data_IF_582820126244
#
_entry.id   IF_582820126244
#
_cell.length_a   1.000
_cell.length_b   1.000
_cell.length_c   1.000
_cell.angle_alpha   90.00
_cell.angle_beta   90.00
_cell.angle_gamma   90.00
#
_symmetry.space_group_name_H-M   'P 1'
#
loop_
_entity.id
_entity.type
_entity.pdbx_description
1 polymer ?
#
# COMPACT_ATOMS: atom_id res chain seq x y z
N UNK A 1 5.13 -51.98 23.22
CA UNK A 1 4.07 -51.38 22.50
C UNK A 1 4.56 -49.75 21.99
N UNK A 2 5.45 -49.99 21.10
CA UNK A 2 6.01 -48.50 20.78
C UNK A 2 4.73 -47.60 20.11
N UNK A 3 4.70 -46.70 21.18
CA UNK A 3 3.69 -45.47 20.37
C UNK A 3 4.46 -44.96 19.00
N UNK A 4 3.81 -45.33 17.76
CA UNK A 4 4.37 -44.83 16.29
C UNK A 4 3.25 -43.47 16.06
N UNK A 5 4.14 -42.48 16.81
CA UNK A 5 3.41 -41.54 16.74
C UNK A 5 3.30 -40.86 15.31
N UNK A 6 2.08 -41.37 14.89
CA UNK A 6 1.84 -41.07 13.22
C UNK A 6 1.99 -39.67 12.84
N UNK A 7 3.37 -39.47 12.31
CA UNK A 7 3.70 -37.71 11.70
C UNK A 7 2.46 -37.87 10.50
N UNK A 8 1.55 -36.97 10.76
CA UNK A 8 0.35 -35.84 9.87
C UNK A 8 1.98 -35.65 8.53
N UNK A 9 1.19 -36.34 7.38
CA UNK A 9 2.12 -36.17 5.95
C UNK A 9 1.75 -34.09 5.68
N UNK A 10 0.95 -34.06 6.31
CA UNK A 10 -0.09 -32.62 5.58
C UNK A 10 -0.14 -31.51 7.11
N UNK A 11 0.38 -30.22 6.70
CA UNK A 11 0.44 -29.20 7.50
C UNK A 11 -1.07 -27.82 7.14
N UNK A 12 -1.00 -27.34 8.41
CA UNK A 12 -1.39 -25.55 8.02
C UNK A 12 -1.09 -24.91 6.81
N UNK A 13 -1.57 -24.79 6.03
CA UNK A 13 -0.79 -23.96 4.54
C UNK A 13 -0.63 -24.35 3.54
N UNK A 14 -0.50 -25.59 3.60
CA UNK A 14 -0.41 -26.50 2.68
C UNK A 14 -1.18 -26.74 1.43
N UNK A 15 -0.91 -26.13 0.06
CA UNK A 15 -2.09 -26.62 -1.09
C UNK A 15 -1.55 -27.85 -2.10
N UNK A 16 -3.08 -28.83 -1.70
CA UNK A 16 -2.86 -29.97 -1.53
C UNK A 16 -3.70 -30.48 -2.37
N UNK A 17 -3.90 -31.95 -3.37
CA UNK A 17 -5.35 -32.56 -4.20
C UNK A 17 -5.34 -33.50 -2.94
N UNK A 18 -6.44 -33.95 -2.18
CA UNK A 18 -6.96 -35.14 -1.71
C UNK A 18 -8.25 -36.10 -2.00
N UNK A 19 -8.46 -37.18 -1.85
CA UNK A 19 -9.18 -37.96 -2.58
C UNK A 19 -10.77 -37.86 -1.46
N UNK A 20 -11.69 -37.45 -2.02
CA UNK A 20 -13.00 -37.56 -0.99
C UNK A 20 -13.11 -39.31 -0.28
N UNK A 21 -13.45 -39.36 0.99
CA UNK A 21 -13.78 -41.15 1.21
C UNK A 21 -15.05 -40.89 1.67
N UNK A 22 -15.47 -39.73 2.51
CA UNK A 22 -16.74 -39.99 2.36
C UNK A 22 -17.36 -38.74 2.46
N UNK A 23 -18.94 -38.38 2.14
CA UNK A 23 -19.63 -37.39 2.48
C UNK A 23 -20.64 -37.36 3.44
N UNK A 24 -21.21 -36.20 4.20
CA UNK A 24 -21.81 -36.49 4.81
C UNK A 24 -22.80 -35.18 4.88
N UNK A 25 -23.69 -34.81 5.99
CA UNK A 25 -24.17 -33.56 6.01
C UNK A 25 -23.61 -32.01 6.18
N UNK A 26 -22.68 -32.66 6.76
CA UNK A 26 -21.31 -31.05 7.40
C UNK A 26 -20.39 -31.05 6.08
N UNK A 27 -20.29 -31.66 5.28
CA UNK A 27 -19.47 -31.89 4.14
C UNK A 27 -18.38 -33.36 3.92
N UNK A 28 -17.37 -32.99 2.77
CA UNK A 28 -16.36 -34.50 2.59
C UNK A 28 -15.74 -34.37 3.04
N UNK A 29 -15.18 -35.67 3.70
CA UNK A 29 -14.04 -36.08 4.28
C UNK A 29 -12.86 -36.98 3.39
N UNK A 30 -11.85 -36.14 3.33
CA UNK A 30 -10.56 -35.74 2.69
C UNK A 30 -9.94 -37.13 3.07
N UNK A 31 -9.07 -38.13 3.08
CA UNK A 31 -8.11 -38.92 3.23
C UNK A 31 -6.67 -38.30 3.78
N UNK A 32 -6.26 -38.34 4.70
CA UNK A 32 -5.11 -37.80 5.02
C UNK A 32 -3.81 -38.80 4.85
N UNK A 33 -4.15 -39.71 4.12
CA UNK A 33 -3.10 -40.99 3.89
C UNK A 33 -2.48 -41.33 4.76
N UNK A 34 -3.33 -41.43 6.15
CA UNK A 34 -2.79 -42.18 7.57
C UNK A 34 -3.08 -43.99 7.55
N UNK A 35 -4.34 -44.15 6.71
CA UNK A 35 -5.12 -45.10 6.73
C UNK A 35 -6.11 -45.14 7.97
N UNK A 36 -6.06 -44.13 8.69
CA UNK A 36 -7.00 -44.15 9.62
C UNK A 36 -8.28 -43.21 9.57
N UNK A 37 -9.58 -43.14 9.64
CA UNK A 37 -10.53 -42.36 9.18
C UNK A 37 -10.68 -41.51 10.29
N UNK A 38 -10.30 -41.47 11.46
CA UNK A 38 -10.44 -40.74 12.52
C UNK A 38 -9.69 -39.01 12.02
N UNK A 39 -8.67 -39.34 11.06
CA UNK A 39 -7.34 -38.63 10.96
C UNK A 39 -8.00 -37.78 9.83
N UNK A 40 -9.12 -38.34 8.87
CA UNK A 40 -9.64 -37.45 7.92
C UNK A 40 -9.83 -36.47 7.96
N UNK A 41 -9.45 -35.09 6.79
CA UNK A 41 -9.34 -34.01 7.03
C UNK A 41 -10.90 -33.79 6.32
N UNK A 42 -11.80 -32.58 7.37
CA UNK A 42 -13.07 -31.69 6.98
C UNK A 42 -12.99 -30.92 5.75
N UNK A 43 -13.66 -31.21 4.74
CA UNK A 43 -14.08 -30.23 3.89
C UNK A 43 -15.27 -29.70 4.28
N UNK A 44 -15.65 -28.63 5.01
CA UNK A 44 -17.18 -28.30 5.15
C UNK A 44 -17.84 -27.70 4.08
N UNK A 45 -19.29 -28.22 3.72
CA UNK A 45 -19.89 -27.45 2.98
C UNK A 45 -19.88 -26.77 2.19
N UNK A 46 -19.82 -25.25 3.21
CA UNK A 46 -19.44 -23.78 3.28
C UNK A 46 -18.07 -23.47 2.45
N UNK A 47 -17.04 -24.62 2.70
CA UNK A 47 -15.78 -24.08 2.12
C UNK A 47 -15.40 -24.77 0.82
N UNK A 48 -16.54 -25.47 -0.08
CA UNK A 48 -16.65 -26.09 -1.39
C UNK A 48 -17.07 -25.10 -2.38
N UNK A 49 -16.52 -25.22 -3.21
CA UNK A 49 -16.48 -24.24 -4.21
C UNK A 49 -17.55 -24.60 -5.68
N UNK A 50 -17.49 -26.60 -5.43
CA UNK A 50 -18.79 -26.78 -6.15
C UNK A 50 -18.87 -28.39 -5.34
N UNK A 51 -19.81 -29.04 -5.78
CA UNK A 51 -20.25 -29.90 -4.72
C UNK A 51 -19.45 -30.84 -5.24
N UNK A 52 -19.20 -31.85 -3.99
CA UNK A 52 -17.61 -33.00 -3.62
C UNK A 52 -18.58 -34.38 -3.59
N UNK A 53 -18.05 -35.42 -4.44
CA UNK A 53 -18.51 -36.59 -4.25
C UNK A 53 -17.83 -37.44 -3.86
N UNK A 54 -17.82 -38.45 -3.40
CA UNK A 54 -17.08 -39.80 -2.51
C UNK A 54 -16.19 -40.32 -4.40
N UNK A 55 -14.88 -40.12 -3.81
CA UNK A 55 -13.82 -40.61 -4.99
C UNK A 55 -13.38 -39.65 -5.64
N UNK A 56 -13.70 -38.29 -5.32
CA UNK A 56 -13.54 -37.17 -6.42
C UNK A 56 -12.24 -36.89 -5.82
N UNK A 57 -11.10 -35.90 -6.46
CA UNK A 57 -9.76 -35.57 -6.20
C UNK A 57 -10.29 -34.03 -5.83
N UNK A 58 -10.14 -33.24 -5.00
CA UNK A 58 -9.91 -31.78 -4.08
C UNK A 58 -8.75 -31.38 -4.22
N UNK A 59 -8.61 -30.35 -4.85
CA UNK A 59 -7.32 -29.32 -4.49
C UNK A 59 -7.85 -28.69 -3.77
N UNK A 60 -7.37 -28.53 -2.14
CA UNK A 60 -7.61 -27.34 -0.94
C UNK A 60 -6.72 -27.32 -0.38
N UNK A 61 -6.89 -25.70 0.67
CA UNK A 61 -5.92 -25.26 1.47
C UNK A 61 -6.36 -25.56 2.87
N UNK A 62 -5.25 -26.27 3.29
CA UNK A 62 -5.60 -26.63 5.04
C UNK A 62 -5.19 -25.81 5.73
N UNK A 63 -5.77 -25.49 6.74
CA UNK A 63 -5.90 -24.52 7.58
C UNK A 63 -6.48 -25.02 9.08
N UNK A 64 -6.11 -24.78 10.35
CA UNK A 64 -6.25 -25.23 11.49
C UNK A 64 -7.63 -24.03 11.73
N UNK A 65 -8.94 -24.94 12.46
CA UNK A 65 -9.87 -24.84 12.80
C UNK A 65 -10.07 -23.62 13.81
N UNK A 66 -11.04 -23.31 14.91
CA UNK A 66 -10.88 -22.78 16.11
C UNK A 66 -10.28 -24.23 17.33
N UNK A 67 -10.96 -24.89 16.89
CA UNK A 67 -9.78 -26.12 17.91
C UNK A 67 -9.20 -26.40 17.80
N UNK A 68 -8.19 -25.78 16.79
CA UNK A 68 -6.59 -26.52 16.41
C UNK A 68 -7.01 -27.87 15.61
N UNK A 69 -7.64 -28.58 14.84
CA UNK A 69 -7.75 -29.91 14.13
C UNK A 69 -7.76 -28.58 12.74
N UNK A 70 -6.85 -30.11 11.63
CA UNK A 70 -6.76 -29.64 10.26
C UNK A 70 -7.53 -29.88 9.51
N UNK A 71 -8.07 -29.14 8.57
CA UNK A 71 -9.56 -28.60 7.88
C UNK A 71 -8.96 -27.91 6.65
N UNK A 72 -9.68 -28.13 5.72
CA UNK A 72 -9.82 -28.26 4.31
C UNK A 72 -10.78 -27.25 3.89
N UNK A 73 -10.58 -25.94 3.05
CA UNK A 73 -11.34 -25.51 1.90
C UNK A 73 -10.69 -25.19 0.03
N UNK A 74 -11.14 -25.39 -0.51
CA UNK A 74 -11.31 -24.90 -1.92
C UNK A 74 -11.49 -23.60 -2.15
N UNK A 75 -11.30 -22.87 -1.22
CA UNK A 75 -11.31 -21.55 -1.80
C UNK A 75 -9.15 -21.16 -1.16
N UNK A 76 -8.63 -21.32 -2.50
CA UNK A 76 -7.45 -21.24 -2.44
C UNK A 76 -6.81 -19.98 -1.91
N UNK A 77 -5.67 -19.88 -1.49
CA UNK A 77 -4.57 -18.56 -1.08
C UNK A 77 -4.05 -18.24 -2.81
N UNK A 78 -4.01 -17.04 -2.81
CA UNK A 78 -3.50 -16.12 -3.79
C UNK A 78 -2.53 -16.11 -4.38
N UNK A 79 -1.75 -16.44 -2.63
CA UNK A 79 -0.26 -16.20 -2.60
C UNK A 79 -0.04 -17.54 -2.72
N UNK A 80 1.48 -17.80 -3.07
CA UNK A 80 2.39 -18.66 -2.59
C UNK A 80 3.69 -18.67 -1.99
N UNK A 81 4.03 -19.38 -0.83
CA UNK A 81 5.30 -19.16 -0.37
C UNK A 81 6.63 -18.66 -1.03
N UNK A 82 6.92 -17.59 -0.14
CA UNK A 82 8.16 -16.87 -1.08
C UNK A 82 7.45 -15.74 -1.93
N UNK A 83 6.38 -15.67 -1.79
CA UNK A 83 5.76 -14.85 -2.83
C UNK A 83 6.06 -13.27 -2.42
N UNK A 84 6.10 -12.27 -3.22
CA UNK A 84 5.76 -10.77 -2.70
C UNK A 84 4.06 -10.39 -2.95
N UNK A 85 3.33 -9.60 -2.37
CA UNK A 85 1.90 -9.10 -2.63
C UNK A 85 1.49 -7.89 -1.73
N UNK A 86 0.65 -7.64 -2.58
CA UNK A 86 -0.27 -6.58 -1.60
C UNK A 86 -1.23 -7.23 -1.14
N UNK A 87 -1.52 -7.10 0.35
CA UNK A 87 -2.74 -7.20 1.07
C UNK A 87 -3.05 -6.92 2.10
N UNK A 88 -4.56 -6.93 1.95
CA UNK A 88 -5.59 -6.45 3.38
C UNK A 88 -5.30 -6.67 4.38
N UNK A 89 -4.90 -5.62 5.54
CA UNK A 89 -5.17 -6.06 6.76
C UNK A 89 -6.37 -5.95 7.12
N UNK A 90 -6.86 -6.97 8.08
CA UNK A 90 -8.42 -7.73 8.27
C UNK A 90 -8.63 -7.05 9.77
N UNK A 91 -8.12 -7.76 10.89
CA UNK A 91 -7.89 -6.88 11.95
C UNK A 91 -6.43 -7.01 12.61
N UNK A 92 -6.26 -6.24 13.35
CA UNK A 92 -5.03 -6.13 14.37
C UNK A 92 -5.12 -6.44 16.30
N UNK A 93 -4.72 -6.96 16.28
CA UNK A 93 -5.03 -7.88 17.87
C UNK A 93 -3.43 -7.31 19.11
N UNK A 94 -3.34 -7.79 19.91
CA UNK A 94 -2.03 -7.24 20.88
C UNK A 94 -0.39 -8.28 20.87
N UNK A 95 -1.03 -9.31 19.91
CA UNK A 95 0.25 -10.33 19.48
C UNK A 95 0.73 -9.70 17.63
N UNK A 96 0.08 -8.93 17.22
CA UNK A 96 0.23 -8.72 15.89
C UNK A 96 -1.36 -8.32 15.28
N UNK A 97 -0.98 -8.38 13.26
CA UNK A 97 -2.06 -8.51 12.49
C UNK A 97 -2.42 -9.85 11.95
N UNK A 98 -3.65 -9.69 11.34
CA UNK A 98 -4.25 -10.80 10.16
C UNK A 98 -4.08 -9.93 8.94
N UNK A 99 -3.49 -10.57 7.59
CA UNK A 99 -4.19 -10.10 6.48
C UNK A 99 -4.32 -11.37 5.77
N UNK A 100 -5.49 -10.40 4.36
CA UNK A 100 -5.98 -11.42 3.52
C UNK A 100 -5.34 -11.45 2.67
N UNK A 101 -4.39 -13.07 2.40
CA UNK A 101 -4.07 -14.05 0.50
C UNK A 101 -5.03 -14.18 -0.11
N UNK A 102 -6.33 -13.72 0.45
CA UNK A 102 -7.24 -14.38 -0.25
C UNK A 102 -7.92 -16.50 0.02
N UNK A 103 -6.98 -16.17 1.22
CA UNK A 103 -7.41 -17.83 2.06
C UNK A 103 -8.73 -17.84 2.51
N UNK A 104 -9.57 -18.84 3.20
CA UNK A 104 -10.65 -18.78 4.31
C UNK A 104 -9.96 -17.81 5.15
N UNK A 105 -9.00 -18.11 6.49
CA UNK A 105 -8.53 -17.30 7.17
C UNK A 105 -7.51 -16.11 6.66
N UNK A 106 -7.23 -15.13 7.28
CA UNK A 106 -6.37 -14.24 7.33
C UNK A 106 -5.38 -15.07 8.09
N UNK A 107 -3.91 -14.49 7.44
CA UNK A 107 -2.28 -15.09 7.65
C UNK A 107 -2.26 -14.34 8.84
N UNK A 108 -1.09 -14.44 9.96
CA UNK A 108 -0.79 -13.80 10.54
C UNK A 108 0.30 -13.01 10.36
N UNK A 109 0.50 -11.55 10.70
CA UNK A 109 1.71 -10.74 10.48
C UNK A 109 1.95 -10.20 11.88
N UNK A 110 3.36 -11.12 12.58
CA UNK A 110 3.82 -10.60 13.95
C UNK A 110 4.12 -9.20 13.73
N UNK A 111 4.16 -8.75 15.42
CA UNK A 111 4.34 -7.29 15.52
C UNK A 111 5.90 -7.09 15.35
N UNK A 112 7.15 -8.22 15.24
CA UNK A 112 8.00 -8.61 14.94
C UNK A 112 8.80 -8.35 13.54
N UNK A 113 7.61 -8.43 12.65
CA UNK A 113 7.75 -8.43 11.23
C UNK A 113 7.16 -7.32 10.49
N UNK A 114 6.16 -6.32 11.24
CA UNK A 114 5.43 -4.92 10.77
C UNK A 114 7.23 -4.46 11.24
N UNK A 115 6.84 -3.01 9.79
CA UNK A 115 7.86 -1.64 9.94
C UNK A 115 6.86 -0.86 10.69
N UNK A 116 5.75 -0.79 11.06
CA UNK A 116 4.98 0.29 11.80
C UNK A 116 3.84 -0.02 12.21
N UNK A 117 3.22 0.74 12.53
CA UNK A 117 1.81 0.72 13.00
C UNK A 117 1.03 0.61 11.68
N UNK A 118 0.13 -0.45 11.54
CA UNK A 118 -1.23 -0.59 10.75
C UNK A 118 -2.48 -0.76 11.39
N UNK A 119 -2.91 -0.33 10.26
CA UNK A 119 -4.56 -0.32 10.49
C UNK A 119 -5.66 -1.11 9.79
N UNK A 120 -6.50 -1.70 10.17
CA UNK A 120 -7.57 -2.30 9.83
C UNK A 120 -7.93 -2.25 8.68
N UNK A 121 -8.34 -2.60 7.40
CA UNK A 121 -8.65 -2.18 6.17
C UNK A 121 -7.56 -1.59 5.46
N UNK A 122 -6.61 -1.01 5.82
CA UNK A 122 -5.01 -0.81 5.19
C UNK A 122 -4.62 -2.11 4.16
N UNK A 123 -4.53 -1.35 2.95
CA UNK A 123 -2.91 -2.37 2.55
C UNK A 123 -1.75 -3.03 2.39
N UNK A 124 -1.06 -3.75 2.23
CA UNK A 124 0.27 -3.49 2.91
C UNK A 124 1.31 -3.93 1.90
N UNK A 125 2.18 -4.39 1.89
CA UNK A 125 3.13 -5.18 0.62
C UNK A 125 3.84 -5.93 1.90
N UNK A 126 4.01 -7.60 1.30
CA UNK A 126 4.15 -8.67 2.22
C UNK A 126 4.86 -9.85 1.58
N UNK A 127 5.61 -10.65 2.72
CA UNK A 127 6.07 -11.87 1.70
C UNK A 127 4.99 -12.95 2.79
N UNK A 128 4.99 -13.87 1.78
CA UNK A 128 3.99 -15.04 2.75
C UNK A 128 5.37 -15.59 2.99
N UNK A 129 5.64 -16.26 4.38
CA UNK A 129 6.57 -17.52 4.56
C UNK A 129 5.97 -18.68 5.60
N UNK A 130 7.26 -19.01 6.30
CA UNK A 130 6.84 -20.20 7.46
C UNK A 130 7.33 -19.79 8.31
N UNK A 131 6.73 -19.69 9.71
CA UNK A 131 7.61 -19.18 10.72
C UNK A 131 8.50 -20.88 11.13
N UNK A 132 8.97 -20.99 12.30
CA UNK A 132 9.82 -21.67 13.25
C UNK A 132 8.83 -22.62 13.34
N UNK A 133 7.41 -22.59 13.45
CA UNK A 133 6.36 -24.03 13.75
C UNK A 133 6.38 -24.94 12.97
N UNK A 134 6.50 -24.14 11.80
CA UNK A 134 6.28 -24.37 10.24
C UNK A 134 4.12 -23.73 9.68
N UNK A 135 3.86 -23.07 10.66
CA UNK A 135 2.64 -21.73 9.78
C UNK A 135 3.11 -21.17 9.33
N UNK A 136 1.97 -20.50 8.26
CA UNK A 136 1.64 -19.62 7.13
C UNK A 136 2.39 -18.40 8.11
N UNK A 137 3.13 -17.61 7.88
CA UNK A 137 2.87 -16.15 8.23
C UNK A 137 3.45 -15.06 6.88
N UNK A 138 3.24 -13.86 7.34
CA UNK A 138 3.88 -12.87 6.62
C UNK A 138 4.41 -11.79 7.21
N UNK A 139 5.75 -10.92 6.23
CA UNK A 139 6.17 -10.08 7.04
C UNK A 139 6.16 -8.86 6.28
N UNK A 140 6.50 -7.72 6.29
CA UNK A 140 6.50 -6.60 5.66
C UNK A 140 7.55 -6.21 5.49
N UNK A 141 9.05 -6.91 5.89
CA UNK A 141 10.19 -6.47 5.41
C UNK A 141 10.71 -7.07 4.39
N UNK A 142 10.23 -6.33 3.07
CA UNK A 142 10.45 -6.46 1.93
C UNK A 142 11.43 -5.98 1.20
N UNK A 143 12.26 -4.84 1.83
CA UNK A 143 13.12 -4.26 0.77
C UNK A 143 13.49 -4.75 -0.15
N UNK A 144 14.64 -6.14 0.68
CA UNK A 144 15.61 -6.95 -0.01
C UNK A 144 14.67 -7.63 -1.49
N UNK A 145 13.75 -7.74 -0.99
CA UNK A 145 12.87 -8.88 -1.81
C UNK A 145 12.10 -8.25 -3.69
N UNK A 146 11.45 -6.54 -3.32
CA UNK A 146 11.37 -6.04 -3.67
C UNK A 146 12.44 -5.15 -4.71
N UNK A 147 14.06 -4.87 -4.09
CA UNK A 147 14.64 -4.72 -4.97
C UNK A 147 15.26 -5.87 -5.83
N UNK A 148 15.14 -7.06 -5.50
CA UNK A 148 15.26 -7.95 -6.33
C UNK A 148 14.87 -7.83 -7.39
N UNK A 149 13.51 -7.93 -7.43
CA UNK A 149 12.16 -7.67 -8.81
C UNK A 149 12.21 -6.09 -9.09
N UNK A 150 12.81 -5.37 -8.76
CA UNK A 150 13.20 -3.78 -9.29
C UNK A 150 13.82 -3.60 -10.41
N UNK A 151 13.28 -3.03 -11.65
CA UNK A 151 13.94 -2.95 -12.59
C UNK A 151 14.73 -1.42 -12.50
N UNK A 152 15.93 -0.73 -12.56
CA UNK A 152 16.49 0.57 -13.46
C UNK A 152 15.10 1.22 -14.26
N UNK A 153 15.00 2.20 -14.00
CA UNK A 153 14.17 3.75 -14.41
C UNK A 153 14.40 4.16 -15.85
N UNK A 154 15.20 3.32 -16.47
CA UNK A 154 16.25 3.44 -17.85
C UNK A 154 15.12 4.57 -18.62
N UNK A 155 13.61 4.67 -18.88
CA UNK A 155 12.99 5.09 -19.43
C UNK A 155 12.31 6.38 -18.95
N UNK A 156 12.58 6.71 -17.48
CA UNK A 156 11.73 7.71 -17.01
C UNK A 156 12.76 9.01 -16.84
N UNK A 157 12.30 9.87 -16.68
CA UNK A 157 12.69 11.66 -17.02
C UNK A 157 12.31 12.56 -15.53
N UNK A 158 13.46 12.98 -15.68
CA UNK A 158 13.29 14.31 -14.44
C UNK A 158 12.19 14.97 -15.20
N UNK A 159 11.02 15.57 -14.13
CA UNK A 159 10.30 16.23 -14.63
C UNK A 159 8.78 15.10 -15.33
N UNK A 160 8.79 14.06 -15.11
CA UNK A 160 7.56 12.73 -15.76
C UNK A 160 6.61 12.55 -14.18
N UNK A 161 5.47 12.10 -14.43
CA UNK A 161 5.21 11.65 -13.24
C UNK A 161 4.64 10.23 -12.73
N UNK A 162 5.16 9.45 -11.83
CA UNK A 162 4.99 8.20 -11.89
C UNK A 162 4.04 8.14 -10.24
N UNK A 163 3.13 6.67 -10.61
CA UNK A 163 2.40 6.36 -9.51
C UNK A 163 2.39 4.81 -9.10
N UNK A 164 2.71 5.11 -7.31
CA UNK A 164 3.27 3.71 -6.67
C UNK A 164 2.41 3.75 -5.14
N UNK A 165 3.12 2.23 -4.70
CA UNK A 165 2.39 2.57 -3.33
C UNK A 165 3.03 2.51 -2.32
N UNK A 166 3.45 2.82 -0.96
CA UNK A 166 4.23 3.27 -0.05
C UNK A 166 4.47 1.69 0.42
N UNK A 167 5.36 1.27 0.54
CA UNK A 167 6.04 -0.19 1.44
C UNK A 167 6.39 0.02 2.37
N UNK A 168 7.56 1.38 2.60
CA UNK A 168 8.67 1.30 3.63
C UNK A 168 8.39 2.59 4.08
N UNK A 169 8.44 2.95 5.53
CA UNK A 169 8.37 4.25 5.86
C UNK A 169 9.64 4.77 7.14
N UNK A 170 10.91 5.11 6.82
CA UNK A 170 11.69 5.66 7.63
C UNK A 170 11.40 7.28 8.41
N UNK A 171 12.31 7.72 8.93
CA UNK A 171 12.80 9.02 9.36
C UNK A 171 12.79 9.88 8.17
N UNK A 172 13.54 9.73 7.74
CA UNK A 172 13.87 10.49 6.20
C UNK A 172 13.31 10.55 5.15
N UNK A 173 11.48 9.44 5.12
CA UNK A 173 11.02 9.67 4.08
C UNK A 173 9.94 8.23 3.68
N UNK A 174 9.77 8.08 2.50
CA UNK A 174 8.74 7.08 2.10
C UNK A 174 9.60 6.61 0.54
N UNK A 175 9.55 5.11 0.94
CA UNK A 175 9.63 4.11 0.22
C UNK A 175 8.54 3.62 -1.17
N UNK A 176 8.30 4.29 -2.19
CA UNK A 176 7.31 3.60 -2.76
C UNK A 176 8.17 3.01 -4.02
N UNK A 177 7.40 1.63 -4.30
CA UNK A 177 6.91 0.83 -5.37
C UNK A 177 6.01 0.87 -6.41
N UNK A 178 6.47 0.92 -7.65
CA UNK A 178 5.05 1.21 -8.89
C UNK A 178 4.92 -0.18 -9.49
N UNK A 179 3.79 -0.38 -10.09
CA UNK A 179 3.58 -1.19 -10.70
C UNK A 179 4.80 -1.57 -12.30
N UNK A 180 5.67 -0.51 -12.61
CA UNK A 180 6.33 -0.75 -13.65
C UNK A 180 7.81 -1.59 -12.80
N UNK A 181 7.44 -1.70 -11.64
CA UNK A 181 8.79 -2.17 -10.69
C UNK A 181 9.97 -1.24 -10.67
N UNK A 182 9.60 0.04 -10.40
CA UNK A 182 10.62 1.24 -9.72
C UNK A 182 10.44 1.21 -8.45
N UNK A 183 11.95 1.36 -8.14
CA UNK A 183 12.18 2.03 -6.47
C UNK A 183 11.84 3.10 -6.66
N UNK A 184 10.74 3.88 -5.48
CA UNK A 184 11.08 5.55 -5.56
C UNK A 184 11.41 6.13 -4.07
N UNK A 185 12.20 7.36 -3.96
CA UNK A 185 12.25 7.60 -2.69
C UNK A 185 11.71 9.32 -2.60
N UNK A 186 10.74 9.37 -1.43
CA UNK A 186 10.09 10.88 -1.34
C UNK A 186 10.36 10.46 0.48
N UNK A 187 11.84 12.09 -0.09
CA UNK A 187 11.94 12.79 1.31
C UNK A 187 10.83 13.64 1.75
N UNK A 188 11.25 13.53 3.53
CA UNK A 188 9.94 14.25 3.82
C UNK A 188 10.01 15.76 3.46
N UNK A 189 11.07 16.47 3.63
CA UNK A 189 11.10 18.02 2.83
C UNK A 189 9.91 17.79 1.37
N UNK A 190 10.11 17.04 0.52
CA UNK A 190 9.42 16.86 -0.52
C UNK A 190 8.01 16.79 -0.63
N UNK A 191 7.37 16.95 0.49
CA UNK A 191 5.82 16.58 0.84
C UNK A 191 4.97 18.10 0.43
N UNK A 192 3.88 17.62 -0.19
CA UNK A 192 3.13 18.88 -0.41
C UNK A 192 3.04 19.93 0.95
N UNK A 193 2.56 19.50 2.24
CA UNK A 193 2.33 20.34 2.91
C UNK A 193 3.65 19.42 4.51
N UNK A 194 4.05 20.19 5.26
CA UNK A 194 4.70 19.87 6.19
C UNK A 194 4.03 18.80 7.43
N UNK A 195 2.40 19.07 7.43
CA UNK A 195 1.78 18.34 8.06
C UNK A 195 0.52 16.94 7.90
N UNK A 196 1.23 17.15 6.03
CA UNK A 196 0.47 15.29 5.50
C UNK A 196 1.27 13.78 6.33
N UNK A 197 -0.04 13.24 6.61
CA UNK A 197 0.26 12.17 6.99
C UNK A 197 0.52 10.91 5.66
N UNK A 198 1.32 10.04 5.62
CA UNK A 198 1.01 8.88 4.60
C UNK A 198 1.59 7.68 5.00
N UNK A 199 0.56 6.80 4.68
CA UNK A 199 0.68 5.17 5.69
C UNK A 199 1.48 4.59 4.61
N UNK A 200 1.43 3.03 5.70
CA UNK A 200 1.59 2.12 4.27
C UNK A 200 0.79 2.09 3.44
N UNK A 201 1.12 1.34 2.41
CA UNK A 201 0.03 1.00 1.27
C UNK A 201 -0.78 2.34 1.02
N UNK A 202 -0.30 3.24 1.17
CA UNK A 202 -0.52 4.41 0.18
C UNK A 202 -0.13 4.60 -1.18
N UNK A 203 -1.03 4.29 -2.16
CA UNK A 203 -0.93 5.20 -3.54
C UNK A 203 -0.54 6.42 -3.20
N UNK A 204 0.39 6.83 -4.08
CA UNK A 204 0.90 8.19 -3.99
C UNK A 204 1.56 8.69 -5.73
N UNK A 205 1.06 9.77 -6.26
CA UNK A 205 1.47 9.64 -7.47
C UNK A 205 2.78 11.22 -7.33
N UNK A 206 3.82 11.25 -7.91
CA UNK A 206 4.50 12.22 -7.74
C UNK A 206 5.22 12.03 -8.67
N UNK A 207 5.81 13.35 -9.15
CA UNK A 207 7.05 14.06 -10.22
C UNK A 207 8.18 13.74 -9.83
N UNK A 208 8.99 12.82 -10.88
CA UNK A 208 10.60 12.41 -10.48
C UNK A 208 11.04 13.81 -10.40
N UNK A 209 11.83 13.85 -9.13
CA UNK A 209 13.18 15.02 -9.18
C UNK A 209 14.48 14.80 -9.56
N UNK A 210 15.19 13.18 -9.68
CA UNK A 210 16.32 12.63 -9.78
C UNK A 210 16.24 11.32 -10.12
N UNK A 211 17.09 11.01 -10.85
CA UNK A 211 17.32 9.39 -11.62
C UNK A 211 18.37 8.96 -11.07
N UNK A 212 18.88 7.92 -10.03
CA UNK A 212 20.29 7.72 -9.90
C UNK A 212 20.68 6.93 -11.06
N UNK A 213 21.87 7.40 -11.46
CA UNK A 213 22.56 6.57 -12.73
C UNK A 213 23.15 5.21 -12.09
N UNK A 214 23.54 4.47 -10.73
CA UNK A 214 23.84 3.38 -9.86
C UNK A 214 23.07 2.57 -10.46
N UNK A 215 22.03 2.57 -9.58
CA UNK A 215 20.73 1.28 -9.34
C UNK A 215 19.00 1.72 -10.46
N UNK A 216 19.11 3.08 -10.82
CA UNK A 216 17.88 3.86 -11.60
C UNK A 216 16.89 3.36 -10.18
N UNK A 217 17.04 4.04 -8.86
CA UNK A 217 16.24 4.23 -8.23
C UNK A 217 16.02 5.99 -8.61
N UNK A 218 14.49 6.24 -8.41
CA UNK A 218 14.00 7.84 -8.92
C UNK A 218 14.22 8.69 -7.02
N UNK A 219 14.62 9.84 -6.99
CA UNK A 219 13.84 10.48 -6.00
C UNK A 219 12.89 11.45 -6.92
N UNK A 220 11.82 11.61 -5.99
CA UNK A 220 10.65 12.03 -6.23
C UNK A 220 9.89 13.29 -5.18
N UNK A 221 8.97 14.09 -5.74
CA UNK A 221 8.55 15.12 -5.02
C UNK A 221 7.02 15.61 -5.25
N UNK A 222 6.04 15.57 -3.79
CA UNK A 222 5.05 16.12 -4.12
C UNK A 222 4.61 17.57 -4.25
N UNK A 223 5.92 18.01 -4.10
CA UNK A 223 5.28 19.75 -4.07
C UNK A 223 5.10 20.12 -5.52
N UNK A 224 4.38 21.12 -5.88
CA UNK A 224 3.95 21.83 -7.05
C UNK A 224 5.19 22.33 -7.85
N UNK A 225 5.30 22.22 -8.94
CA UNK A 225 6.55 22.84 -9.58
C UNK A 225 6.47 24.41 -9.16
N UNK A 226 7.67 24.89 -9.05
CA UNK A 226 7.66 26.74 -8.87
C UNK A 226 6.86 27.49 -10.21
N UNK A 227 6.88 27.07 -10.99
CA UNK A 227 6.18 27.51 -12.57
C UNK A 227 4.49 27.15 -12.20
N UNK A 228 4.34 26.28 -11.59
CA UNK A 228 2.68 25.72 -11.57
C UNK A 228 1.91 26.50 -10.58
N UNK A 229 2.88 26.82 -9.17
CA UNK A 229 2.84 27.52 -8.01
C UNK A 229 2.31 28.88 -8.32
N UNK A 230 2.71 29.18 -9.37
CA UNK A 230 2.63 30.70 -9.76
C UNK A 230 1.34 31.19 -10.87
N UNK A 231 1.17 30.20 -12.01
CA UNK A 231 0.75 30.08 -12.22
C UNK A 231 -0.93 29.86 -11.21
N UNK A 232 -0.62 28.81 -10.27
CA UNK A 232 -2.02 28.68 -8.72
C UNK A 232 -2.30 29.86 -8.72
N UNK A 233 -1.03 30.41 -8.30
CA UNK A 233 -1.18 31.87 -7.25
C UNK A 233 -1.75 32.86 -8.03
N UNK A 234 -1.49 33.48 -9.11
CA UNK A 234 -1.48 34.47 -9.87
C UNK A 234 -3.43 34.23 -10.25
N UNK A 235 -3.76 33.20 -10.46
CA UNK A 235 -5.31 31.99 -11.02
C UNK A 235 -5.85 33.02 -9.90
N UNK A 236 -5.51 32.68 -8.33
CA UNK A 236 -5.99 32.36 -7.46
C UNK A 236 -6.66 34.38 -7.09
N UNK A 237 -5.33 35.23 -7.09
CA UNK A 237 -5.35 36.16 -7.12
C UNK A 237 -6.39 37.15 -8.43
N UNK A 238 -6.02 36.81 -9.20
CA UNK A 238 -6.81 37.51 -10.45
C UNK A 238 -8.67 37.28 -10.25
N UNK A 239 -8.90 35.82 -10.09
CA UNK A 239 -10.46 35.42 -9.76
C UNK A 239 -10.89 36.21 -8.33
N UNK A 240 -9.88 36.45 -7.24
CA UNK A 240 -10.82 37.62 -6.30
C UNK A 240 -10.78 38.93 -7.25
N UNK A 241 -9.85 39.28 -7.53
CA UNK A 241 -9.84 40.65 -8.12
C UNK A 241 -10.86 40.78 -9.41
N UNK A 242 -11.39 39.82 -9.85
CA UNK A 242 -12.05 39.66 -10.85
C UNK A 242 -13.93 39.78 -9.55
N UNK A 243 -14.33 39.56 -8.66
CA UNK A 243 -14.66 39.23 -7.74
C UNK A 243 -15.13 40.84 -7.03
N UNK A 244 -14.44 41.46 -7.09
CA UNK A 244 -14.06 42.62 -6.35
C UNK A 244 -13.27 44.04 -7.36
N UNK A 245 -13.17 44.19 -7.57
CA UNK A 245 -12.57 45.14 -9.06
C UNK A 245 -11.30 45.46 -8.14
N UNK A 246 -10.97 45.29 -7.08
CA UNK A 246 -9.82 45.81 -6.55
C UNK A 246 -9.71 45.41 -5.13
N UNK A 247 -8.00 45.22 -4.78
CA UNK A 247 -7.93 44.82 -3.50
C UNK A 247 -6.76 45.72 -2.76
N UNK A 248 -6.86 45.73 -1.46
CA UNK A 248 -5.97 46.95 -0.49
C UNK A 248 -4.59 46.25 -0.22
N UNK A 249 -3.85 45.12 -1.23
CA UNK A 249 -2.82 44.69 -0.80
C UNK A 249 -2.31 44.95 -2.41
N UNK A 250 -0.72 44.91 -2.04
CA UNK A 250 0.10 45.25 -2.77
C UNK A 250 1.40 44.87 -2.75
N UNK A 251 2.69 44.94 -3.60
CA UNK A 251 4.16 44.57 -3.12
C UNK A 251 4.57 45.15 -1.91
N UNK A 252 4.04 45.94 -1.11
CA UNK A 252 4.55 46.70 -0.01
C UNK A 252 3.66 45.96 1.26
N UNK A 253 2.44 45.21 0.82
CA UNK A 253 1.72 44.81 2.09
C UNK A 253 2.56 43.93 3.03
N UNK A 254 2.82 43.96 4.09
CA UNK A 254 3.15 43.24 5.00
C UNK A 254 2.87 41.41 4.90
N UNK A 255 4.24 40.78 5.40
CA UNK A 255 4.58 39.16 4.94
C UNK A 255 3.44 38.83 5.89
N UNK A 256 3.09 39.11 6.92
CA UNK A 256 2.21 38.69 7.78
C UNK A 256 0.66 38.80 7.18
N UNK A 257 0.22 39.51 6.92
CA UNK A 257 -0.70 39.67 5.91
C UNK A 257 -1.33 39.23 5.07
N UNK A 258 -0.23 39.38 4.32
CA UNK A 258 -0.32 38.27 3.10
C UNK A 258 -0.25 36.85 3.36
N UNK A 259 0.51 35.92 4.43
CA UNK A 259 -0.20 34.76 5.23
C UNK A 259 -1.07 34.20 5.29
N UNK A 260 -1.69 35.33 6.24
CA UNK A 260 -3.24 35.69 6.47
C UNK A 260 -3.94 35.07 5.65
N UNK A 261 -3.95 36.03 4.67
CA UNK A 261 -5.03 36.17 3.51
C UNK A 261 -4.93 35.67 2.17
N UNK A 262 -4.11 35.24 1.93
CA UNK A 262 -3.86 34.15 0.74
C UNK A 262 -2.78 33.00 0.87
N UNK A 263 -2.43 32.57 1.86
CA UNK A 263 -2.05 31.53 2.27
C UNK A 263 -0.32 31.47 1.94
N UNK A 264 -0.11 32.24 1.42
CA UNK A 264 1.33 31.94 0.70
C UNK A 264 2.31 33.19 0.86
N UNK A 265 4.19 33.20 0.71
CA UNK A 265 4.81 34.27 1.19
C UNK A 265 4.54 35.62 0.08
N UNK A 266 5.30 36.56 1.32
CA UNK A 266 5.19 37.07 0.09
C UNK A 266 5.67 37.21 -1.25
N UNK A 267 7.07 36.89 -1.03
CA UNK A 267 7.50 36.69 -2.05
C UNK A 267 7.14 36.02 -3.29
N UNK A 268 6.32 34.91 -2.96
CA UNK A 268 5.28 34.29 -4.28
C UNK A 268 3.71 35.35 -4.76
N UNK A 269 3.46 35.75 -3.26
CA UNK A 269 2.30 36.73 -3.74
C UNK A 269 3.27 37.80 -4.42
N UNK A 270 4.68 38.66 -4.45
CA UNK A 270 5.32 39.20 -5.27
C UNK A 270 5.30 39.08 -7.17
N UNK A 271 5.84 37.63 -7.03
CA UNK A 271 5.62 37.09 -8.23
C UNK A 271 4.01 36.54 -9.42
N UNK A 272 3.58 36.48 -8.56
CA UNK A 272 2.42 36.46 -8.91
C UNK A 272 1.77 37.65 -9.38
N UNK A 273 1.44 38.88 -8.69
CA UNK A 273 1.06 40.18 -8.96
C UNK A 273 1.84 40.34 -10.38
N UNK A 274 3.22 40.68 -10.16
CA UNK A 274 4.65 40.97 -11.55
C UNK A 274 3.95 39.76 -12.91
N UNK A 275 3.37 38.69 -12.69
CA UNK A 275 3.11 37.85 -14.05
C UNK A 275 1.53 38.85 -14.18
N UNK A 276 0.59 39.02 -13.49
CA UNK A 276 -0.37 39.65 -13.65
C UNK A 276 -0.21 40.76 -14.26
N UNK A 277 0.56 41.52 -13.68
CA UNK A 277 1.01 43.09 -14.18
C UNK A 277 1.84 43.15 -15.55
N UNK A 278 2.40 42.16 -15.67
CA UNK A 278 3.02 41.51 -17.30
C UNK A 278 1.98 41.22 -18.28
N UNK A 279 0.77 40.41 -17.61
CA UNK A 279 -0.30 40.20 -18.20
C UNK A 279 -1.13 41.23 -19.01
N UNK A 280 -0.94 42.34 -18.12
CA UNK A 280 -1.54 43.60 -18.26
C UNK A 280 -2.72 43.43 -17.74
N UNK A 281 -3.23 42.62 -17.12
CA UNK A 281 -4.45 42.04 -15.98
C UNK A 281 -4.71 42.93 -14.85
N UNK A 282 -3.46 43.77 -14.11
CA UNK A 282 -4.01 44.33 -13.25
C UNK A 282 -3.10 45.31 -13.12
N UNK A 283 -3.21 46.28 -12.24
CA UNK A 283 -2.20 47.05 -12.19
C UNK A 283 -1.84 47.99 -10.80
N UNK A 284 -1.08 48.58 -10.26
CA UNK A 284 -0.88 48.74 -8.86
C UNK A 284 -1.11 50.61 -8.28
N UNK A 285 -1.91 50.85 -7.74
CA UNK A 285 -1.98 52.59 -7.35
C UNK A 285 -2.19 52.61 -5.87
N UNK A 286 -1.46 53.79 -5.40
CA UNK A 286 -1.62 53.87 -3.89
C UNK A 286 -2.42 52.97 -2.60
N UNK A 287 -1.25 51.80 -3.15
CA UNK A 287 -1.03 50.68 -2.37
C UNK A 287 -2.43 49.48 -2.18
N UNK A 288 -2.89 49.83 -3.47
CA UNK A 288 -4.14 49.15 -4.26
C UNK A 288 -3.74 47.93 -5.29
N UNK A 289 -4.45 46.48 -5.39
CA UNK A 289 -4.00 46.10 -6.99
C UNK A 289 -5.39 46.41 -7.17
N UNK A 290 -5.69 47.31 -8.81
CA UNK A 290 -6.54 46.99 -9.43
C UNK A 290 -7.08 45.96 -10.80
N UNK A 291 -8.06 45.90 -11.04
CA UNK A 291 -8.32 45.20 -12.16
C UNK A 291 -8.27 46.29 -13.66
N UNK A 292 -7.51 45.90 -14.41
CA UNK A 292 -7.41 46.35 -15.64
C UNK A 292 -8.36 46.36 -16.65
#
# INVERSE_FOLDING_TARGET
MENETTVMKYRAGDVVTLKAVRVTDMGAFLDAGTGNTSDDILLHKQQQTRPVREGDEVEVYLYLDPRKRLTASMNLPKMKEGQLGYAKVLSVTKDGGFVDIGAERGVFLPYTEMLGRVNPGQTVWIKLYRDKTGRPAVTMKVDKDLARVAKPATDVKVGDTITGTVYNITKEGFFIFTPERYIAFLHRSELDSPKRFISFGEALTARVTFVREEDGHLDVSLRKQKEHALVDDSENIFNMLQERGKMPYCDSTPAPIIKQKFGISKAAFKRALGRLMKEGKVYQEDGWTILK
#
